data_IF_981181991325
#
_entry.id   IF_981181991325
#
_cell.length_a   1.000
_cell.length_b   1.000
_cell.length_c   1.000
_cell.angle_alpha   90.00
_cell.angle_beta   90.00
_cell.angle_gamma   90.00
#
_symmetry.space_group_name_H-M   'P 1'
#
loop_
_entity.id
_entity.type
_entity.pdbx_description
1 polymer ?
#
# COMPACT_ATOMS: atom_id res chain seq x y z
N UNK A 1 -10.60 4.78 -9.27
CA UNK A 1 -10.36 3.71 -8.53
C UNK A 1 -8.75 3.18 -8.45
N UNK A 2 -8.48 1.93 -7.12
CA UNK A 2 -7.69 1.21 -6.48
C UNK A 2 -7.11 0.15 -7.20
N UNK A 3 -5.83 0.44 -7.93
CA UNK A 3 -4.77 -0.65 -8.13
C UNK A 3 -3.71 -1.08 -7.30
N UNK A 4 -3.16 -2.32 -7.55
CA UNK A 4 -1.90 -2.93 -6.62
C UNK A 4 -1.02 -3.72 -8.32
N UNK A 5 0.21 -2.94 -8.31
CA UNK A 5 1.12 -3.02 -8.97
C UNK A 5 2.89 -3.64 -8.17
N UNK A 6 3.44 -3.98 -9.22
CA UNK A 6 5.09 -4.44 -8.56
C UNK A 6 6.07 -3.05 -9.36
N UNK A 7 6.62 -2.41 -8.60
CA UNK A 7 7.68 -1.58 -9.51
C UNK A 7 8.52 -2.38 -10.67
N UNK A 8 8.38 -3.64 -10.77
CA UNK A 8 8.85 -4.06 -11.95
C UNK A 8 8.03 -4.33 -12.90
N UNK A 9 6.54 -3.70 -13.34
CA UNK A 9 5.48 -4.26 -13.96
C UNK A 9 5.15 -2.87 -14.35
N UNK A 10 5.67 -1.76 -14.87
CA UNK A 10 4.61 -0.66 -15.15
C UNK A 10 3.98 -0.66 -15.72
N UNK A 11 3.83 -1.73 -17.24
CA UNK A 11 2.62 -2.33 -17.59
C UNK A 11 0.95 -2.22 -16.71
N UNK A 12 1.32 -2.61 -15.53
CA UNK A 12 -0.09 -2.64 -14.96
C UNK A 12 -0.24 -1.37 -13.63
N UNK A 13 0.49 -0.26 -14.13
CA UNK A 13 0.44 0.95 -13.43
C UNK A 13 -0.51 1.35 -14.39
N UNK A 14 -1.79 1.88 -13.43
CA UNK A 14 -3.08 3.04 -13.94
C UNK A 14 -3.24 3.92 -13.01
N UNK A 15 -3.04 5.38 -13.48
CA UNK A 15 -3.18 6.53 -13.15
C UNK A 15 -2.55 6.59 -12.11
N UNK A 16 -2.30 7.65 -10.85
CA UNK A 16 -1.10 7.72 -9.86
C UNK A 16 -0.77 6.67 -9.12
N UNK A 17 0.76 6.59 -9.40
CA UNK A 17 1.99 5.62 -8.92
C UNK A 17 1.99 6.33 -7.40
N UNK A 18 2.06 4.96 -6.76
CA UNK A 18 2.14 5.75 -5.01
C UNK A 18 3.13 4.53 -4.39
N UNK A 19 4.36 4.76 -4.43
CA UNK A 19 5.41 3.67 -3.46
C UNK A 19 4.52 3.22 -1.76
N UNK A 20 4.40 2.52 -1.57
CA UNK A 20 3.98 2.24 -0.27
C UNK A 20 5.42 1.42 0.75
N UNK A 21 6.24 1.21 -0.24
CA UNK A 21 7.61 0.60 0.10
C UNK A 21 8.21 1.65 1.16
N UNK A 22 9.08 0.87 2.57
CA UNK A 22 10.31 2.20 2.81
C UNK A 22 11.42 2.17 2.28
N UNK A 23 12.08 1.11 1.13
CA UNK A 23 12.82 1.01 0.29
C UNK A 23 12.48 1.67 -1.10
N UNK A 24 13.58 2.54 -1.45
CA UNK A 24 13.41 2.93 -2.82
C UNK A 24 14.12 1.44 -3.89
N UNK A 25 13.37 0.99 -5.05
CA UNK A 25 13.64 0.35 -5.82
C UNK A 25 15.43 0.30 -6.73
N UNK A 26 15.95 -0.28 -6.47
CA UNK A 26 17.51 -0.16 -6.71
C UNK A 26 17.80 0.30 -8.25
N UNK A 27 18.24 0.93 -8.73
CA UNK A 27 18.72 1.28 -10.21
C UNK A 27 17.30 2.15 -10.82
N UNK A 28 16.19 2.61 -10.16
CA UNK A 28 15.08 2.99 -10.91
C UNK A 28 15.19 4.49 -10.72
N UNK A 29 14.76 5.32 -11.44
CA UNK A 29 14.15 6.92 -11.34
C UNK A 29 13.25 6.74 -11.08
N UNK A 30 12.83 7.64 -10.04
CA UNK A 30 11.21 8.16 -9.08
C UNK A 30 10.31 8.28 -9.90
N UNK A 31 9.45 7.57 -10.42
CA UNK A 31 8.20 7.80 -11.40
C UNK A 31 6.71 7.65 -10.55
N UNK A 32 7.03 8.00 -9.07
CA UNK A 32 5.78 7.87 -8.08
C UNK A 32 6.13 8.84 -7.33
N UNK A 33 5.09 8.84 -6.98
CA UNK A 33 4.96 9.76 -5.15
C UNK A 33 5.14 8.47 -4.17
N UNK A 34 5.53 9.37 -2.98
CA UNK A 34 5.53 8.58 -2.20
C UNK A 34 4.33 8.33 -0.58
N UNK A 35 4.29 7.41 -0.32
CA UNK A 35 3.00 7.61 0.77
C UNK A 35 3.63 6.62 1.86
N UNK A 36 4.35 7.47 3.15
CA UNK A 36 5.02 6.65 3.84
C UNK A 36 4.19 6.61 5.08
N UNK A 37 3.06 6.88 5.67
CA UNK A 37 1.90 6.69 6.03
C UNK A 37 1.44 5.12 5.77
N UNK A 38 1.89 4.94 4.27
CA UNK A 38 1.35 3.41 4.25
C UNK A 38 2.67 2.65 4.26
N UNK A 39 3.98 2.64 4.79
CA UNK A 39 4.72 2.20 5.31
C UNK A 39 4.61 1.12 6.04
N UNK A 40 4.41 -0.26 5.97
CA UNK A 40 4.73 -1.17 7.39
C UNK A 40 5.79 -1.24 8.17
N UNK A 41 5.69 -1.46 9.47
CA UNK A 41 6.55 -1.19 10.51
C UNK A 41 7.81 -2.43 9.69
N UNK A 42 9.02 -1.99 9.99
CA UNK A 42 10.19 -2.31 9.24
C UNK A 42 10.38 -4.07 9.85
N UNK A 43 10.45 -4.21 11.66
CA UNK A 43 10.46 -5.20 12.10
C UNK A 43 9.41 -6.20 12.09
N UNK A 44 7.75 -5.79 11.62
CA UNK A 44 7.16 -6.46 11.05
C UNK A 44 7.24 -7.08 9.79
N UNK A 45 7.65 -6.21 9.03
CA UNK A 45 8.25 -6.75 7.52
C UNK A 45 9.22 -7.76 7.74
N UNK A 46 10.02 -7.84 8.40
CA UNK A 46 11.12 -8.28 8.42
C UNK A 46 10.98 -9.74 8.62
N UNK A 47 10.31 -9.89 9.75
CA UNK A 47 9.93 -10.97 10.88
C UNK A 47 8.84 -12.08 9.44
N UNK A 48 7.90 -11.17 8.88
CA UNK A 48 7.21 -11.78 7.32
C UNK A 48 7.98 -12.69 6.43
N UNK A 49 9.39 -11.72 6.35
CA UNK A 49 9.70 -11.75 4.76
C UNK A 49 11.24 -13.40 5.67
N UNK A 50 11.00 -13.28 6.80
CA UNK A 50 12.35 -14.62 7.19
C UNK A 50 11.23 -15.81 7.44
N UNK A 51 10.14 -15.54 7.99
CA UNK A 51 9.21 -16.74 8.19
C UNK A 51 8.67 -16.46 9.42
N UNK A 52 9.41 -15.84 10.22
CA UNK A 52 9.22 -15.77 11.93
C UNK A 52 7.64 -15.86 12.32
N UNK A 53 7.40 -14.90 11.16
CA UNK A 53 5.58 -14.62 11.05
C UNK A 53 4.75 -15.36 10.24
N UNK A 54 3.61 -15.04 10.30
CA UNK A 54 2.89 -15.48 8.92
C UNK A 54 2.30 -14.30 8.60
N UNK A 55 1.20 -14.36 7.23
CA UNK A 55 0.68 -13.46 6.82
C UNK A 55 -0.46 -13.28 7.44
N UNK A 56 -1.27 -14.06 8.42
CA UNK A 56 -2.43 -12.96 9.38
C UNK A 56 -2.23 -12.23 10.17
N UNK A 57 -0.51 -12.55 10.69
CA UNK A 57 -0.30 -11.67 11.98
C UNK A 57 0.44 -10.58 11.18
N UNK A 58 1.03 -10.41 10.44
CA UNK A 58 1.06 -9.57 9.26
C UNK A 58 0.23 -8.17 9.34
N UNK A 59 -1.07 -8.98 8.89
CA UNK A 59 -2.74 -8.36 8.31
C UNK A 59 -2.70 -7.98 9.83
N UNK A 60 -2.70 -8.04 10.66
CA UNK A 60 -3.50 -7.74 11.91
C UNK A 60 -2.75 -6.39 12.20
N UNK A 61 -1.36 -6.57 12.54
CA UNK A 61 -0.61 -5.63 12.79
C UNK A 61 -0.35 -4.40 12.37
N UNK A 62 -0.37 -4.93 11.04
CA UNK A 62 -0.40 -3.71 10.39
C UNK A 62 -1.78 -2.32 10.11
N UNK A 63 -2.46 -3.39 9.96
CA UNK A 63 -4.07 -2.70 9.83
C UNK A 63 -4.19 -1.99 11.07
N UNK A 64 -3.45 -2.32 12.89
CA UNK A 64 -3.73 -2.11 13.53
C UNK A 64 -3.00 -0.60 13.90
N UNK A 65 -1.60 -0.59 13.21
CA UNK A 65 -1.01 0.82 12.72
C UNK A 65 -1.63 1.50 12.00
N UNK A 66 -2.45 1.11 10.87
CA UNK A 66 -2.94 1.79 9.99
C UNK A 66 -4.03 2.62 10.73
N UNK A 67 -4.47 1.71 11.36
CA UNK A 67 -6.21 2.48 12.29
C UNK A 67 -5.55 3.34 13.26
N UNK A 68 -4.32 3.26 13.75
CA UNK A 68 -3.94 4.36 14.58
C UNK A 68 -3.36 5.53 14.26
N UNK A 69 -2.80 5.43 13.24
CA UNK A 69 -2.13 6.41 12.18
C UNK A 69 -3.18 7.64 11.46
N UNK A 70 -4.42 6.80 11.06
CA UNK A 70 -5.63 7.37 10.46
C UNK A 70 -6.33 7.78 11.60
N UNK A 71 -6.51 7.85 13.06
CA UNK A 71 -7.25 8.19 14.16
C UNK A 71 -6.51 9.24 14.48
N UNK A 72 -5.14 9.49 14.79
CA UNK A 72 -4.05 10.67 15.29
C UNK A 72 -4.00 11.59 14.07
N UNK A 73 -3.02 11.02 12.51
CA UNK A 73 -2.94 12.02 11.69
C UNK A 73 -3.69 12.42 11.27
N UNK A 74 -4.74 13.81 11.35
CA UNK A 74 -5.45 14.49 10.23
C UNK A 74 -4.77 14.42 9.13
N UNK A 75 -4.32 14.84 8.51
CA UNK A 75 -3.88 15.16 7.13
C UNK A 75 -3.82 13.48 6.17
N UNK A 76 -3.34 12.70 7.10
CA UNK A 76 -3.52 11.41 6.45
C UNK A 76 -5.15 10.78 6.61
N UNK A 77 -5.60 11.12 7.68
CA UNK A 77 -7.26 10.54 6.89
C UNK A 77 -7.84 11.78 6.04
N UNK A 78 -7.43 12.98 5.86
CA UNK A 78 -8.12 13.96 4.83
C UNK A 78 -7.37 13.19 3.32
N UNK A 79 -6.61 12.78 3.02
CA UNK A 79 -5.75 11.99 2.29
C UNK A 79 -6.52 11.13 1.35
N UNK A 80 -6.72 10.07 2.74
CA UNK A 80 -7.60 8.56 2.42
C UNK A 80 -9.49 9.20 1.94
N UNK A 81 -9.70 9.79 3.19
CA UNK A 81 -11.46 10.01 2.76
C UNK A 81 -11.13 10.70 1.34
N UNK A 82 -10.40 11.39 0.39
CA UNK A 82 -10.26 12.27 -0.61
C UNK A 82 -10.30 11.34 -1.75
N UNK A 83 -9.63 9.85 -1.62
CA UNK A 83 -9.17 9.04 -3.17
C UNK A 83 -10.20 8.52 -3.44
N UNK A 84 -11.74 8.81 -3.00
CA UNK A 84 -12.69 8.79 -4.08
C UNK A 84 -12.62 9.49 -5.29
N UNK A 85 -12.57 10.42 -5.00
CA UNK A 85 -12.65 11.68 -6.26
C UNK A 85 -10.96 12.27 -6.89
N UNK A 86 -9.73 11.30 -6.07
CA UNK A 86 -8.50 11.59 -6.73
C UNK A 86 -8.61 11.36 -8.53
N UNK A 87 -9.02 10.25 -8.48
CA UNK A 87 -9.42 9.50 -9.75
C UNK A 87 -8.26 8.10 -9.65
N UNK A 88 -7.74 7.57 -10.77
CA UNK A 88 -7.16 6.18 -10.78
C UNK A 88 -5.91 6.30 -9.86
N UNK A 89 -5.49 5.57 -8.66
CA UNK A 89 -4.05 5.19 -8.18
C UNK A 89 -3.55 3.73 -8.32
N UNK A 90 -2.06 3.44 -8.42
CA UNK A 90 -1.66 2.26 -7.86
C UNK A 90 -0.96 2.24 -6.99
N UNK A 91 -0.67 1.17 -5.81
CA UNK A 91 0.06 1.07 -5.09
C UNK A 91 1.04 0.08 -5.59
N UNK A 92 2.21 0.48 -5.26
CA UNK A 92 3.69 0.56 -5.59
C UNK A 92 4.46 -0.61 -4.39
N UNK A 93 4.77 -1.97 -4.53
CA UNK A 93 5.75 -2.59 -3.87
C UNK A 93 6.79 -3.61 -4.73
N UNK A 94 7.54 -4.05 -4.20
CA UNK A 94 8.56 -4.82 -4.78
C UNK A 94 8.02 -6.19 -5.03
N UNK A 95 6.91 -6.94 -4.85
CA UNK A 95 6.29 -8.25 -5.27
C UNK A 95 5.83 -7.87 -6.43
N UNK A 96 5.71 -9.42 -7.07
CA UNK A 96 5.23 -9.10 -8.31
C UNK A 96 3.94 -10.20 -8.48
N UNK A 97 3.12 -9.75 -9.39
CA UNK A 97 1.70 -10.20 -9.23
C UNK A 97 0.76 -11.12 -7.90
N UNK A 98 0.16 -11.86 -7.73
CA UNK A 98 -0.73 -12.04 -6.66
C UNK A 98 -0.26 -12.18 -5.23
N UNK A 99 0.89 -12.16 -5.16
CA UNK A 99 1.81 -12.69 -3.88
C UNK A 99 1.34 -11.48 -2.35
N UNK A 100 1.01 -12.55 -1.95
CA UNK A 100 0.65 -11.74 -0.11
C UNK A 100 2.14 -10.94 0.01
N UNK A 101 1.55 -9.64 0.18
CA UNK A 101 2.13 -8.56 0.94
C UNK A 101 1.70 -7.32 1.28
N UNK A 102 2.20 -6.76 1.84
CA UNK A 102 2.23 -5.41 2.70
C UNK A 102 0.71 -4.68 1.62
N UNK A 103 1.17 -4.45 0.06
CA UNK A 103 0.17 -3.72 -0.89
C UNK A 103 -0.82 -4.07 -0.61
N UNK A 104 -1.28 -5.63 -0.47
CA UNK A 104 -2.60 -6.28 -0.83
C UNK A 104 -3.33 -5.55 0.43
N UNK A 105 -2.80 -5.77 2.05
CA UNK A 105 -3.55 -5.72 3.30
C UNK A 105 -3.20 -3.53 3.04
N UNK A 106 -2.69 -2.94 2.31
CA UNK A 106 -2.87 -1.64 2.20
C UNK A 106 -4.26 -1.13 1.89
N UNK A 107 -4.30 -1.88 0.34
CA UNK A 107 -5.24 -1.80 -0.51
C UNK A 107 -6.67 -2.34 -0.17
N UNK A 108 -6.52 -3.07 0.61
CA UNK A 108 -8.16 -3.69 1.21
C UNK A 108 -8.40 -2.72 2.39
N UNK A 109 -7.49 -2.25 3.23
CA UNK A 109 -7.83 -1.17 4.26
C UNK A 109 -8.35 0.22 3.61
N UNK A 110 -7.40 0.31 2.79
CA UNK A 110 -8.09 2.02 1.97
C UNK A 110 -8.85 1.41 1.85
N UNK A 111 -9.59 0.23 0.84
CA UNK A 111 -10.83 -0.05 0.24
C UNK A 111 -12.49 0.14 1.02
N UNK A 112 -11.73 -0.42 2.66
CA UNK A 112 -13.00 -0.37 3.43
C UNK A 112 -13.20 1.01 4.07
N UNK A 113 -12.34 2.08 4.10
CA UNK A 113 -12.50 3.48 4.74
C UNK A 113 -12.61 4.41 3.55
N UNK A 114 -11.84 4.58 3.02
CA UNK A 114 -12.04 5.66 1.59
C UNK A 114 -13.96 5.74 0.36
N UNK A 115 -14.53 6.26 1.25
CA UNK A 115 -15.51 6.61 0.68
C UNK A 115 -15.77 6.86 -0.66
N UNK A 116 -16.15 5.86 -1.37
CA UNK A 116 -16.42 5.66 -2.99
C UNK A 116 -15.30 5.24 -3.59
N UNK A 117 -14.25 5.06 -2.76
CA UNK A 117 -12.75 3.93 -3.57
C UNK A 117 -13.26 2.79 -4.03
N UNK A 118 -13.15 2.78 -4.86
CA UNK A 118 -13.57 1.48 -5.80
C UNK A 118 -12.18 0.29 -6.08
N UNK A 119 -12.27 -0.97 -6.05
CA UNK A 119 -11.14 -1.87 -6.32
C UNK A 119 -11.24 -2.13 -7.92
N UNK A 120 -10.00 -1.84 -8.61
CA UNK A 120 -9.78 -2.44 -10.16
C UNK A 120 -8.82 -3.47 -9.66
N UNK A 121 -7.49 -3.86 -10.74
CA UNK A 121 -6.57 -5.04 -10.04
C UNK A 121 -6.02 -4.95 -9.25
N UNK A 122 -5.92 -5.77 -8.24
CA UNK A 122 -5.36 -6.09 -7.15
C UNK A 122 -4.34 -6.94 -7.87
N UNK A 123 -3.12 -6.24 -8.54
CA UNK A 123 -1.96 -7.22 -8.63
C UNK A 123 -0.46 -7.86 -7.95
#
# INVERSE_FOLDING_TARGET
>A
MLYTASFYDPQDWVGQPYRVSRVHPRGKQTEWQSAPRLYPDRLLLNAYRDGSLDFAILTIEYRLALDASYKKDGEFREWVDGLGSAGDLTLLCFERGEKLCHRRIAAQWLLERAPGLEAGHLR
#
